data_IF_519649797039
#
_entry.id   IF_519649797039
#
_cell.length_a   1.000
_cell.length_b   1.000
_cell.length_c   1.000
_cell.angle_alpha   90.00
_cell.angle_beta   90.00
_cell.angle_gamma   90.00
#
_symmetry.space_group_name_H-M   'P 1'
#
loop_
_entity.id
_entity.type
_entity.pdbx_description
1 polymer ?
#
# COMPACT_ATOMS: atom_id res chain seq x y z
N UNK A 1 29.48 18.73 -26.55
CA UNK A 1 28.98 17.26 -26.19
C UNK A 1 27.57 17.66 -25.00
N UNK A 2 25.85 17.01 -25.00
CA UNK A 2 25.12 16.73 -24.46
C UNK A 2 25.43 15.95 -23.38
N UNK A 3 25.64 16.59 -22.59
CA UNK A 3 26.22 15.53 -20.97
C UNK A 3 25.51 15.61 -20.05
N UNK A 4 23.81 14.83 -21.06
CA UNK A 4 22.60 14.78 -20.34
C UNK A 4 22.70 13.35 -19.93
N UNK A 5 22.85 13.07 -18.77
CA UNK A 5 22.86 11.16 -18.09
C UNK A 5 21.51 10.70 -18.77
N UNK A 6 21.66 9.41 -18.72
CA UNK A 6 20.09 8.44 -19.67
C UNK A 6 19.76 8.23 -18.26
N UNK A 7 18.75 8.13 -18.65
CA UNK A 7 17.73 7.99 -17.56
C UNK A 7 17.05 6.68 -17.32
N UNK A 8 17.08 6.06 -16.28
CA UNK A 8 16.40 4.40 -16.37
C UNK A 8 15.88 4.20 -14.49
N UNK A 9 15.61 3.18 -14.92
CA UNK A 9 14.35 3.10 -13.67
C UNK A 9 15.28 1.21 -13.01
N UNK A 10 15.05 0.90 -11.99
CA UNK A 10 15.06 -0.11 -11.22
C UNK A 10 13.34 -0.21 -10.51
N UNK A 11 13.22 -1.74 -11.05
CA UNK A 11 11.70 -1.83 -10.64
C UNK A 11 12.10 -3.36 -9.63
N UNK A 12 11.13 -2.64 -8.35
CA UNK A 12 11.30 -4.33 -7.12
C UNK A 12 9.37 -4.14 -7.04
N UNK A 13 9.47 -5.54 -6.85
CA UNK A 13 8.04 -6.28 -6.64
C UNK A 13 8.37 -7.29 -5.50
N UNK A 14 7.56 -6.63 -4.78
CA UNK A 14 7.11 -6.77 -3.63
C UNK A 14 6.11 -8.09 -3.53
N UNK A 15 6.18 -9.29 -2.37
CA UNK A 15 5.12 -10.13 -2.67
C UNK A 15 5.00 -10.39 -1.36
N UNK A 16 4.03 -10.07 -0.04
CA UNK A 16 3.74 -10.24 1.14
C UNK A 16 5.35 -9.26 1.81
N UNK A 17 5.79 -10.45 2.39
CA UNK A 17 7.29 -9.80 2.84
C UNK A 17 8.41 -9.94 2.29
N UNK A 18 8.65 -10.45 1.04
CA UNK A 18 9.79 -10.86 0.01
C UNK A 18 9.68 -9.81 -0.99
N UNK A 19 11.04 -9.76 -0.96
CA UNK A 19 11.10 -9.08 -2.35
C UNK A 19 11.69 -9.35 -3.79
N UNK A 20 11.28 -10.04 -4.59
CA UNK A 20 11.79 -10.21 -6.14
C UNK A 20 13.33 -9.51 -6.55
N UNK A 21 14.39 -10.22 -6.16
CA UNK A 21 15.63 -9.82 -7.09
C UNK A 21 15.89 -10.76 -8.02
N UNK A 22 16.50 -10.27 -9.33
CA UNK A 22 16.31 -11.10 -10.49
C UNK A 22 18.28 -11.05 -11.02
N UNK A 23 18.70 -11.86 -11.16
CA UNK A 23 19.85 -12.27 -11.84
C UNK A 23 20.48 -12.47 -12.77
N UNK A 24 21.28 -10.98 -13.13
CA UNK A 24 21.83 -10.91 -14.45
C UNK A 24 22.11 -12.32 -15.43
N UNK A 25 22.15 -12.18 -16.69
CA UNK A 25 22.57 -13.09 -17.71
C UNK A 25 24.61 -12.72 -17.12
N UNK A 26 25.23 -14.21 -17.45
CA UNK A 26 26.65 -13.61 -18.00
C UNK A 26 27.19 -13.16 -18.99
N UNK A 27 26.38 -13.21 -20.10
CA UNK A 27 26.61 -12.48 -21.38
C UNK A 27 26.08 -11.34 -21.71
N UNK A 28 25.40 -10.81 -20.73
CA UNK A 28 25.43 -8.79 -21.11
C UNK A 28 26.39 -8.33 -20.72
N UNK A 29 26.43 -7.05 -21.15
CA UNK A 29 27.87 -6.45 -21.16
C UNK A 29 28.00 -5.21 -20.12
N UNK A 30 26.63 -5.14 -18.78
CA UNK A 30 26.50 -4.87 -17.89
C UNK A 30 26.59 -5.65 -16.95
N UNK A 31 27.50 -5.33 -15.68
CA UNK A 31 27.61 -6.08 -15.04
C UNK A 31 26.77 -7.44 -15.10
N UNK A 32 27.59 -8.61 -15.75
CA UNK A 32 27.00 -10.39 -16.00
C UNK A 32 27.22 -10.79 -14.49
N UNK A 33 26.04 -11.30 -14.38
CA UNK A 33 25.84 -12.62 -13.13
C UNK A 33 25.55 -11.66 -11.79
N UNK A 34 25.53 -9.99 -12.20
CA UNK A 34 24.99 -9.78 -10.96
C UNK A 34 23.63 -9.90 -10.13
N UNK A 35 23.30 -9.85 -8.86
CA UNK A 35 21.35 -9.86 -8.63
C UNK A 35 21.19 -8.05 -8.77
N UNK A 36 19.94 -7.65 -8.98
CA UNK A 36 19.52 -6.69 -9.28
C UNK A 36 18.02 -7.24 -9.12
N UNK A 37 17.36 -5.36 -9.14
CA UNK A 37 15.70 -5.56 -9.25
C UNK A 37 15.46 -5.76 -10.79
N UNK A 38 14.24 -5.35 -11.40
CA UNK A 38 13.77 -4.91 -12.42
C UNK A 38 14.64 -3.83 -13.39
N UNK A 39 15.41 -4.07 -14.23
CA UNK A 39 16.29 -2.96 -14.89
C UNK A 39 15.61 -2.59 -16.04
N UNK A 40 15.41 -1.22 -16.36
CA UNK A 40 15.22 -1.09 -17.79
C UNK A 40 15.21 0.64 -17.93
N UNK A 41 15.74 1.23 -19.32
CA UNK A 41 16.07 2.15 -20.07
C UNK A 41 14.57 3.14 -19.78
N UNK A 42 14.82 4.56 -19.41
CA UNK A 42 13.49 5.08 -19.98
C UNK A 42 13.13 5.99 -19.28
N UNK A 43 11.69 6.73 -19.14
CA UNK A 43 11.01 7.69 -18.00
C UNK A 43 10.87 7.04 -17.16
N UNK A 44 11.11 7.25 -15.82
CA UNK A 44 10.89 6.64 -14.53
C UNK A 44 9.33 6.91 -13.93
N UNK A 45 8.69 7.71 -14.48
CA UNK A 45 7.49 8.28 -14.48
C UNK A 45 6.20 7.29 -15.02
N UNK A 46 7.22 6.62 -16.14
CA UNK A 46 5.90 6.10 -17.33
C UNK A 46 5.40 4.47 -16.64
N UNK A 47 4.60 4.51 -15.67
CA UNK A 47 4.54 3.08 -15.03
C UNK A 47 3.90 2.06 -15.49
N UNK A 48 3.09 2.37 -16.55
CA UNK A 48 3.11 1.32 -17.54
C UNK A 48 3.68 0.32 -18.60
N UNK A 49 4.61 1.57 -18.76
CA UNK A 49 5.91 1.13 -19.43
C UNK A 49 7.20 -0.18 -18.40
N UNK A 50 6.88 0.95 -17.43
CA UNK A 50 7.75 0.02 -15.93
C UNK A 50 7.07 -1.76 -16.41
N UNK A 51 5.61 -1.33 -16.03
CA UNK A 51 4.69 -2.55 -15.49
C UNK A 51 5.50 -3.80 -16.86
N UNK A 52 4.91 -3.48 -17.60
CA UNK A 52 5.45 -3.57 -19.12
C UNK A 52 7.03 -4.35 -18.96
N UNK A 53 7.71 -3.76 -18.66
CA UNK A 53 9.12 -4.39 -18.28
C UNK A 53 9.12 -5.28 -17.44
N UNK A 54 8.80 -5.07 -16.10
CA UNK A 54 8.58 -6.00 -15.61
C UNK A 54 7.69 -7.32 -15.85
N UNK A 55 6.85 -7.41 -16.46
CA UNK A 55 6.43 -8.68 -17.11
C UNK A 55 7.18 -8.78 -18.22
N UNK A 56 7.65 -8.39 -18.76
CA UNK A 56 9.05 -8.62 -20.29
C UNK A 56 9.86 -9.63 -19.56
N UNK A 57 10.61 -9.15 -18.15
CA UNK A 57 11.66 -9.70 -18.08
C UNK A 57 11.27 -10.90 -16.82
N UNK A 58 10.02 -10.94 -16.06
CA UNK A 58 9.76 -11.99 -15.15
C UNK A 58 8.47 -12.79 -15.57
N UNK A 59 7.76 -12.40 -16.57
CA UNK A 59 6.52 -13.25 -16.24
C UNK A 59 5.37 -12.84 -15.86
N UNK A 60 5.04 -11.90 -15.07
CA UNK A 60 4.46 -11.54 -13.99
C UNK A 60 3.48 -10.87 -15.47
N UNK A 61 2.34 -10.65 -15.04
CA UNK A 61 1.11 -9.98 -15.30
C UNK A 61 1.15 -8.63 -15.19
N UNK A 62 1.28 -7.62 -16.01
CA UNK A 62 1.29 -5.91 -15.78
C UNK A 62 -0.03 -5.79 -14.94
N UNK A 63 -0.90 -6.36 -15.43
CA UNK A 63 -2.48 -5.97 -14.86
C UNK A 63 -2.63 -6.79 -13.12
N UNK A 64 -1.99 -7.26 -12.97
CA UNK A 64 -1.60 -8.01 -11.61
C UNK A 64 -0.58 -6.90 -10.68
N UNK A 65 -0.27 -5.51 -11.20
CA UNK A 65 0.79 -5.09 -10.41
C UNK A 65 0.46 -3.53 -9.87
N UNK A 66 0.50 -3.86 -8.64
CA UNK A 66 0.29 -2.31 -7.86
C UNK A 66 1.24 -1.43 -7.49
N UNK A 67 1.45 -0.08 -8.16
CA UNK A 67 2.32 0.70 -7.93
C UNK A 67 2.03 1.50 -6.57
N UNK A 68 3.12 1.18 -5.91
CA UNK A 68 3.18 2.28 -4.66
C UNK A 68 4.17 3.52 -4.43
N UNK A 69 5.50 3.22 -4.68
CA UNK A 69 6.12 4.77 -4.88
C UNK A 69 7.15 4.38 -5.81
N UNK A 70 7.51 5.83 -5.55
CA UNK A 70 9.24 5.93 -6.31
C UNK A 70 9.83 6.64 -5.31
N UNK A 71 11.14 6.47 -5.18
CA UNK A 71 12.04 6.98 -4.53
C UNK A 71 13.23 8.06 -5.17
N UNK A 72 14.11 8.88 -4.98
CA UNK A 72 14.80 10.33 -5.63
C UNK A 72 16.35 8.91 -6.24
N UNK A 73 16.11 9.89 -7.49
CA UNK A 73 17.04 9.14 -8.87
C UNK A 73 18.58 9.45 -8.21
N UNK A 74 19.08 8.43 -7.88
CA UNK A 74 20.72 8.26 -7.72
C UNK A 74 21.54 7.65 -9.03
N UNK A 75 22.56 8.60 -9.09
CA UNK A 75 23.74 8.50 -10.37
C UNK A 75 24.59 7.11 -9.95
N UNK A 76 24.44 6.04 -10.56
CA UNK A 76 24.84 4.49 -10.99
C UNK A 76 25.92 4.58 -11.66
N UNK A 77 27.38 4.19 -11.48
CA UNK A 77 28.09 4.23 -12.20
C UNK A 77 28.55 2.87 -12.86
N UNK A 78 27.91 2.36 -14.30
CA UNK A 78 28.17 1.32 -14.73
C UNK A 78 29.50 1.49 -15.53
N UNK A 79 30.08 0.34 -15.99
CA UNK A 79 30.98 -0.08 -16.20
C UNK A 79 31.99 -1.37 -16.51
N UNK A 80 32.50 -1.79 -17.58
CA UNK A 80 33.13 -2.97 -17.14
C UNK A 80 34.63 -3.01 -17.25
N UNK A 81 34.96 -3.73 -16.09
CA UNK A 81 36.45 -3.73 -15.13
C UNK A 81 37.25 -3.31 -16.32
N UNK A 82 38.42 -2.58 -16.16
CA UNK A 82 39.00 -2.46 -16.60
C UNK A 82 39.86 -1.70 -17.96
N UNK A 83 38.46 -1.04 -18.75
CA UNK A 83 39.20 -0.60 -20.39
C UNK A 83 38.28 0.51 -20.58
N UNK A 84 36.88 0.47 -20.33
CA UNK A 84 36.07 1.92 -20.54
C UNK A 84 35.30 2.51 -19.33
N UNK A 85 35.17 3.99 -19.73
CA UNK A 85 34.91 4.32 -18.87
C UNK A 85 33.34 4.57 -18.40
N UNK A 86 33.77 4.40 -16.77
CA UNK A 86 32.29 4.05 -16.13
C UNK A 86 30.81 5.22 -16.71
N UNK A 87 29.83 4.57 -17.46
CA UNK A 87 28.66 5.29 -17.86
C UNK A 87 28.06 5.30 -16.61
N UNK A 88 28.31 6.79 -15.92
CA UNK A 88 26.81 7.38 -15.26
C UNK A 88 25.62 7.23 -15.69
N UNK A 89 24.61 6.64 -15.09
CA UNK A 89 23.02 6.70 -15.44
C UNK A 89 22.43 6.72 -14.22
N UNK A 90 21.33 7.74 -14.41
CA UNK A 90 20.35 8.75 -13.46
C UNK A 90 19.47 7.02 -13.27
N UNK A 91 19.26 6.77 -11.85
CA UNK A 91 18.74 5.60 -12.00
C UNK A 91 17.64 5.53 -10.53
N UNK A 92 16.37 5.59 -11.06
CA UNK A 92 14.98 5.85 -10.53
C UNK A 92 14.94 4.48 -9.59
N UNK A 93 14.21 4.55 -7.91
CA UNK A 93 13.92 3.08 -7.90
C UNK A 93 12.55 3.17 -8.00
N UNK A 94 11.79 1.73 -8.19
CA UNK A 94 9.97 1.93 -8.29
C UNK A 94 9.49 0.51 -7.38
N UNK A 95 8.59 0.59 -6.64
CA UNK A 95 7.79 -0.07 -6.51
C UNK A 95 6.78 -0.39 -6.47
N UNK A 96 6.66 -1.94 -6.70
CA UNK A 96 5.29 -2.14 -7.26
C UNK A 96 5.18 -3.98 -5.96
N UNK A 97 3.56 -3.98 -5.47
CA UNK A 97 3.05 -4.85 -5.36
C UNK A 97 2.65 -5.84 -6.16
N UNK A 98 2.61 -7.42 -5.34
CA UNK A 98 2.03 -8.48 -6.48
C UNK A 98 1.41 -9.22 -5.61
N UNK A 99 0.48 -10.73 -5.81
CA UNK A 99 0.05 -11.88 -5.36
C UNK A 99 1.69 -12.55 -5.74
N UNK A 100 2.16 -13.62 -4.76
CA UNK A 100 3.23 -14.27 -5.15
C UNK A 100 2.59 -15.63 -5.95
N UNK A 101 3.71 -15.72 -7.01
CA UNK A 101 3.82 -16.24 -8.27
C UNK A 101 4.75 -16.59 -9.11
N UNK A 102 4.71 -17.93 -9.54
CA UNK A 102 5.76 -18.22 -10.21
C UNK A 102 6.44 -17.29 -11.26
N UNK A 103 7.95 -16.82 -11.24
CA UNK A 103 8.77 -16.58 -12.07
C UNK A 103 9.60 -16.90 -12.93
N UNK A 104 9.52 -16.80 -14.08
CA UNK A 104 9.99 -16.59 -15.43
C UNK A 104 11.25 -16.06 -15.88
N UNK A 105 12.66 -16.04 -15.58
CA UNK A 105 13.63 -15.24 -15.83
C UNK A 105 13.83 -15.16 -17.53
N UNK A 106 13.51 -13.45 -18.35
CA UNK A 106 13.59 -13.57 -19.56
C UNK A 106 14.56 -12.36 -20.01
N UNK A 107 14.77 -11.91 -21.22
CA UNK A 107 15.57 -10.98 -21.40
C UNK A 107 16.95 -11.31 -20.81
N UNK A 108 17.41 -9.85 -19.96
CA UNK A 108 18.73 -10.15 -19.12
C UNK A 108 18.96 -10.38 -18.38
N UNK A 109 17.86 -11.03 -18.04
CA UNK A 109 18.29 -12.17 -16.20
C UNK A 109 18.53 -13.87 -17.11
N UNK A 110 18.86 -14.50 -16.79
CA UNK A 110 18.91 -16.10 -16.00
C UNK A 110 18.39 -16.34 -14.38
N UNK A 111 17.73 -15.92 -13.81
CA UNK A 111 17.57 -16.47 -12.36
C UNK A 111 16.80 -15.10 -11.48
N UNK A 112 15.97 -15.67 -10.68
CA UNK A 112 14.87 -14.74 -9.49
C UNK A 112 15.10 -15.43 -8.64
N UNK A 113 14.80 -14.97 -7.24
CA UNK A 113 14.95 -15.16 -5.84
C UNK A 113 13.78 -14.58 -5.42
N UNK A 114 12.50 -15.17 -4.62
CA UNK A 114 12.06 -14.04 -3.66
C UNK A 114 12.79 -14.16 -2.27
N UNK A 115 12.99 -12.91 -2.15
CA UNK A 115 14.31 -12.90 -0.99
C UNK A 115 13.57 -11.69 0.82
N UNK A 116 14.14 -12.03 1.47
CA UNK A 116 14.11 -11.42 2.60
C UNK A 116 14.51 -10.10 2.55
N UNK A 117 13.41 -8.89 2.72
CA UNK A 117 14.08 -7.54 2.51
C UNK A 117 15.84 -6.81 3.09
N UNK A 118 15.63 -8.01 4.73
CA UNK A 118 16.84 -7.63 5.18
C UNK A 118 17.91 -8.23 4.74
N UNK A 119 17.75 -9.02 2.93
CA UNK A 119 18.78 -9.85 3.41
C UNK A 119 19.02 -9.72 1.74
N UNK A 120 18.86 -8.44 1.18
CA UNK A 120 19.36 -7.96 0.24
C UNK A 120 20.56 -7.63 0.23
N UNK A 121 21.52 -7.39 1.13
CA UNK A 121 22.51 -6.87 0.84
C UNK A 121 23.90 -8.06 0.90
N UNK A 122 23.17 -9.71 1.51
CA UNK A 122 24.05 -11.02 1.61
C UNK A 122 23.85 -11.33 0.44
N UNK A 123 23.61 -10.67 -0.71
CA UNK A 123 23.81 -11.04 -2.15
C UNK A 123 25.72 -10.67 -2.45
N UNK A 124 26.42 -11.68 -3.03
CA UNK A 124 28.14 -11.56 -2.64
C UNK A 124 28.47 -10.53 -4.40
N UNK A 125 27.71 -10.40 -4.99
CA UNK A 125 27.46 -9.24 -6.29
C UNK A 125 26.47 -9.24 -6.71
N UNK A 126 26.00 -8.08 -7.10
CA UNK A 126 24.84 -7.14 -6.79
C UNK A 126 25.28 -5.66 -8.05
N UNK A 127 24.20 -5.32 -8.21
CA UNK A 127 23.98 -3.96 -9.33
C UNK A 127 24.84 -2.70 -7.96
N UNK A 128 25.22 -1.75 -8.33
CA UNK A 128 26.03 -0.70 -7.07
C UNK A 128 24.77 -0.46 -6.02
N UNK A 129 24.51 -0.30 -4.86
CA UNK A 129 23.47 0.46 -4.06
C UNK A 129 22.19 -0.52 -3.33
N UNK A 130 22.29 -1.80 -5.08
CA UNK A 130 20.92 -2.17 -4.44
C UNK A 130 19.96 -2.30 -3.38
N UNK A 131 20.80 -2.37 -2.27
CA UNK A 131 19.94 -2.36 -0.98
C UNK A 131 20.04 -0.83 -0.75
N UNK A 132 20.49 -0.46 -0.83
CA UNK A 132 20.36 1.42 -0.55
C UNK A 132 18.73 2.00 -1.91
N UNK A 133 18.93 1.60 -2.67
CA UNK A 133 18.09 1.66 -4.01
C UNK A 133 16.40 1.23 -2.98
N UNK A 134 16.50 0.05 -2.72
CA UNK A 134 15.42 -0.57 -2.04
C UNK A 134 15.31 0.18 -0.90
N UNK A 135 15.53 0.23 -0.10
CA UNK A 135 15.66 1.23 1.36
C UNK A 135 14.90 2.71 0.79
N UNK A 136 15.22 3.15 -0.36
CA UNK A 136 14.60 4.77 -0.31
C UNK A 136 12.85 4.29 -1.45
N UNK A 137 12.34 3.38 -1.23
CA UNK A 137 11.03 2.64 -1.65
C UNK A 137 10.59 1.93 -1.08
N UNK A 138 11.13 1.12 -0.14
CA UNK A 138 10.14 0.29 1.19
C UNK A 138 9.58 1.01 1.80
N UNK A 139 8.22 0.30 1.98
CA UNK A 139 6.70 1.05 2.46
C UNK A 139 6.31 -0.47 2.45
N UNK A 140 5.93 -0.39 4.24
CA UNK A 140 5.35 -1.35 5.05
C UNK A 140 3.66 -0.77 5.60
N UNK A 141 3.16 -1.33 5.32
CA UNK A 141 1.88 -1.04 6.58
C UNK A 141 1.83 -1.41 7.91
N UNK A 142 1.67 -1.14 8.88
CA UNK A 142 2.21 -1.15 10.18
C UNK A 142 0.29 -0.96 10.87
N UNK A 143 0.07 -1.68 11.94
CA UNK A 143 -1.20 -2.00 12.24
C UNK A 143 -1.05 -1.32 14.07
N UNK A 144 -1.64 0.07 14.27
CA UNK A 144 -1.74 0.14 15.29
C UNK A 144 -3.27 -0.20 16.43
N UNK A 145 -2.48 -0.31 17.53
CA UNK A 145 -4.42 -1.01 18.39
C UNK A 145 -4.45 0.50 18.68
N UNK A 146 -5.55 1.04 19.24
CA UNK A 146 -6.17 1.62 19.54
C UNK A 146 -7.27 1.43 20.60
N UNK A 147 -7.72 2.56 20.89
CA UNK A 147 -9.02 2.36 22.16
C UNK A 147 -10.45 2.56 21.16
N UNK A 148 -11.03 1.62 21.11
CA UNK A 148 -12.51 2.29 20.36
C UNK A 148 -12.95 3.55 20.98
N UNK A 149 -13.43 3.52 19.09
CA UNK A 149 -13.80 4.77 19.02
C UNK A 149 -12.69 6.13 18.92
N UNK A 150 -11.63 6.09 19.41
CA UNK A 150 -10.63 6.87 19.63
C UNK A 150 -9.44 7.13 17.83
N UNK A 151 -10.17 6.31 17.29
CA UNK A 151 -8.81 5.90 16.28
C UNK A 151 -9.21 7.41 14.88
N UNK A 152 -10.06 8.46 14.93
CA UNK A 152 -10.06 9.65 14.82
C UNK A 152 -9.06 10.55 15.18
N UNK A 153 -9.20 10.80 15.87
CA UNK A 153 -8.46 11.28 17.56
C UNK A 153 -6.89 11.09 17.37
N UNK A 154 -6.31 9.56 17.33
CA UNK A 154 -4.89 9.05 17.25
C UNK A 154 -4.44 9.54 15.72
N UNK A 155 -5.17 8.84 14.53
CA UNK A 155 -4.59 9.76 13.33
C UNK A 155 -4.45 11.52 13.17
N UNK A 156 -5.99 11.93 14.17
CA UNK A 156 -5.23 13.77 13.76
C UNK A 156 -3.95 13.66 14.55
N UNK A 157 -3.84 12.96 16.06
CA UNK A 157 -2.45 13.30 16.58
C UNK A 157 -0.95 12.99 15.61
N UNK A 158 -1.64 11.81 15.28
CA UNK A 158 0.19 11.44 14.29
C UNK A 158 -0.28 12.47 13.31
N UNK A 159 -0.95 13.08 12.58
CA UNK A 159 -0.55 13.77 11.91
C UNK A 159 -0.43 15.25 11.88
N UNK A 160 -0.71 15.83 13.07
CA UNK A 160 -0.38 17.25 14.10
C UNK A 160 1.15 16.46 14.61
N UNK A 161 1.96 15.58 14.80
CA UNK A 161 3.52 15.06 15.87
C UNK A 161 4.30 15.05 14.32
N UNK A 162 3.55 14.91 13.21
CA UNK A 162 4.22 15.11 11.86
C UNK A 162 4.36 15.84 11.35
N UNK A 163 3.84 16.87 11.78
CA UNK A 163 3.46 18.36 10.88
C UNK A 163 4.47 19.67 11.64
N UNK A 164 4.99 19.14 12.99
CA UNK A 164 5.72 19.64 14.06
C UNK A 164 7.01 20.03 13.61
N UNK A 165 7.34 20.80 14.20
CA UNK A 165 9.39 20.91 14.56
C UNK A 165 9.63 20.21 15.41
N UNK A 166 10.84 19.57 15.23
CA UNK A 166 11.48 18.93 16.64
C UNK A 166 12.02 17.59 16.15
N UNK A 167 11.85 16.84 17.50
CA UNK A 167 12.52 15.15 17.97
C UNK A 167 11.76 14.31 16.95
N UNK A 168 10.66 14.97 15.46
CA UNK A 168 10.50 13.42 14.92
C UNK A 168 10.47 13.99 13.43
N UNK A 169 11.94 15.06 13.28
CA UNK A 169 12.26 15.50 12.00
C UNK A 169 12.78 14.62 11.20
N UNK A 170 13.37 13.06 11.68
CA UNK A 170 13.92 12.05 11.10
C UNK A 170 13.16 11.23 11.13
N UNK A 171 11.49 11.43 11.51
CA UNK A 171 10.75 10.18 11.33
C UNK A 171 9.69 10.61 10.37
N UNK A 172 9.77 11.96 10.07
CA UNK A 172 8.56 12.60 9.17
C UNK A 172 8.61 12.77 7.73
N UNK A 173 9.71 12.25 6.96
CA UNK A 173 10.18 11.51 6.04
C UNK A 173 9.72 10.04 5.51
N UNK A 174 9.65 9.51 6.43
CA UNK A 174 10.10 8.12 6.96
C UNK A 174 8.42 7.54 6.92
N UNK A 175 7.40 8.32 7.12
CA UNK A 175 6.11 8.07 7.61
C UNK A 175 5.27 8.35 5.99
N UNK A 176 4.81 7.54 5.16
CA UNK A 176 4.18 8.53 4.09
C UNK A 176 2.33 8.33 4.27
N UNK A 177 1.46 7.26 5.07
CA UNK A 177 0.45 7.61 4.99
C UNK A 177 0.17 7.39 6.21
N UNK A 178 -1.38 7.76 6.99
CA UNK A 178 -2.31 7.26 8.00
C UNK A 178 -3.75 7.23 7.44
N UNK A 179 -3.76 5.60 7.49
CA UNK A 179 -5.01 4.82 7.54
C UNK A 179 -5.73 4.56 8.30
N UNK A 180 -7.52 5.50 8.31
CA UNK A 180 -8.35 4.80 8.96
C UNK A 180 -9.25 3.81 8.50
N UNK A 181 -9.17 2.94 8.85
CA UNK A 181 -10.37 1.42 8.36
C UNK A 181 -11.66 1.86 8.71
N UNK A 182 -12.98 1.93 7.85
CA UNK A 182 -13.98 2.22 7.83
C UNK A 182 -14.65 0.95 8.54
N UNK A 183 -14.59 -0.37 8.46
CA UNK A 183 -14.91 -0.69 9.36
C UNK A 183 -14.07 -2.47 10.24
N UNK A 184 -12.85 -1.54 10.57
CA UNK A 184 -12.28 -2.17 12.09
C UNK A 184 -11.94 -0.84 13.19
N UNK A 185 -12.96 -1.69 14.06
CA UNK A 185 -12.96 -0.41 15.03
C UNK A 185 -11.51 -0.60 16.29
N UNK A 186 -10.61 0.34 16.88
CA UNK A 186 -9.54 0.18 17.40
C UNK A 186 -8.49 -0.19 16.93
N UNK A 187 -8.42 0.14 15.45
CA UNK A 187 -7.34 -0.06 14.76
C UNK A 187 -7.03 1.72 13.74
N UNK A 188 -5.96 1.59 13.73
CA UNK A 188 -5.30 2.32 12.61
C UNK A 188 -3.66 1.96 11.67
N UNK A 189 -3.78 2.44 10.52
CA UNK A 189 -2.86 1.78 9.62
C UNK A 189 -2.00 2.70 9.51
N UNK A 190 -0.64 2.96 9.86
CA UNK A 190 0.49 3.45 9.12
C UNK A 190 1.34 3.30 8.46
N UNK A 191 1.68 3.84 6.97
CA UNK A 191 2.67 3.26 5.89
C UNK A 191 3.54 3.79 6.30
N UNK A 192 4.74 3.43 6.76
CA UNK A 192 6.13 3.54 6.47
C UNK A 192 7.56 2.91 6.37
N UNK A 193 8.24 3.45 6.09
CA UNK A 193 9.67 2.08 5.39
C UNK A 193 10.20 1.13 6.77
N UNK A 194 9.85 1.51 7.95
CA UNK A 194 10.35 0.92 9.05
C UNK A 194 9.50 0.80 9.97
N UNK A 195 9.51 -0.03 11.40
CA UNK A 195 8.29 -0.13 12.40
C UNK A 195 9.03 0.80 12.86
N UNK A 196 10.32 0.74 13.62
CA UNK A 196 11.03 1.93 14.45
C UNK A 196 10.30 3.35 14.42
N UNK A 197 10.52 3.56 13.28
CA UNK A 197 10.00 4.98 13.08
C UNK A 197 8.48 5.29 13.23
N UNK A 198 7.45 4.22 13.17
CA UNK A 198 6.16 3.82 13.82
C UNK A 198 6.23 4.11 15.32
N UNK A 199 6.73 3.22 15.92
CA UNK A 199 7.53 3.04 17.50
C UNK A 199 8.02 4.66 17.85
N UNK A 200 8.82 5.60 17.59
CA UNK A 200 9.23 6.70 18.11
C UNK A 200 7.88 7.44 17.33
N UNK A 201 7.10 7.88 16.58
CA UNK A 201 5.96 8.15 16.39
C UNK A 201 5.30 8.27 17.83
N UNK A 202 4.55 6.73 17.92
CA UNK A 202 3.84 6.87 19.23
C UNK A 202 4.55 7.18 20.35
N UNK A 203 5.65 7.08 20.66
CA UNK A 203 6.32 7.40 22.09
C UNK A 203 6.61 5.87 23.04
N UNK A 204 6.41 5.56 22.14
CA UNK A 204 6.57 3.68 22.95
C UNK A 204 8.19 3.28 22.89
N UNK A 205 9.12 3.39 22.39
CA UNK A 205 10.28 2.89 22.29
C UNK A 205 11.61 3.66 23.66
N UNK A 206 10.47 4.34 24.29
CA UNK A 206 11.72 5.12 25.50
C UNK A 206 12.42 6.32 25.14
N UNK A 207 11.90 6.63 24.05
CA UNK A 207 12.77 8.05 23.27
C UNK A 207 11.80 8.91 23.30
N UNK A 208 12.39 10.27 23.55
CA UNK A 208 12.09 11.94 23.54
C UNK A 208 10.55 12.03 23.57
N UNK A 209 9.96 11.15 22.76
CA UNK A 209 8.65 11.33 22.61
C UNK A 209 8.01 10.95 23.72
N UNK A 210 6.60 11.88 23.57
CA UNK A 210 6.14 11.87 24.53
C UNK A 210 4.77 10.39 24.31
N UNK A 211 4.37 9.37 25.08
CA UNK A 211 3.22 7.88 24.44
C UNK A 211 1.93 8.80 24.27
N UNK A 212 1.93 8.53 23.03
CA UNK A 212 0.23 8.85 22.64
C UNK A 212 -0.85 8.23 23.41
N UNK A 213 -1.86 9.16 23.53
CA UNK A 213 -2.77 8.28 24.31
C UNK A 213 -3.80 8.02 23.39
N UNK A 214 -4.57 6.65 24.13
CA UNK A 214 -5.69 6.10 23.22
C UNK A 214 -4.39 5.18 22.27
N UNK A 215 -3.55 5.22 22.07
CA UNK A 215 -2.84 4.53 20.87
C UNK A 215 -1.60 3.39 22.09
N UNK A 216 -2.04 2.09 21.92
CA UNK A 216 -1.64 0.86 22.83
C UNK A 216 -0.55 0.71 22.38
N UNK A 217 -0.16 -0.27 21.45
CA UNK A 217 1.16 -0.39 20.61
C UNK A 217 0.61 -0.91 19.30
N UNK A 218 1.95 -1.33 18.86
CA UNK A 218 2.25 -1.23 17.19
C UNK A 218 2.32 -2.79 16.90
N UNK A 219 1.52 -3.42 16.12
CA UNK A 219 0.70 -5.07 16.22
C UNK A 219 2.18 -5.30 15.32
N UNK A 220 2.61 -6.83 16.48
CA UNK A 220 3.97 -7.34 15.49
C UNK A 220 3.34 -7.84 13.90
N UNK A 221 4.47 -7.82 13.26
CA UNK A 221 4.22 -8.10 11.58
C UNK A 221 3.82 -6.58 10.74
N UNK A 222 3.83 -6.91 9.73
CA UNK A 222 3.36 -6.13 8.92
C UNK A 222 2.17 -6.97 7.56
N UNK A 223 0.83 -6.14 7.42
CA UNK A 223 -0.14 -6.21 6.41
C UNK A 223 0.33 -6.25 5.30
N UNK A 224 0.24 -7.02 4.54
CA UNK A 224 0.26 -7.03 3.14
C UNK A 224 -0.69 -5.41 2.70
N UNK A 225 -0.75 -4.86 1.79
CA UNK A 225 -1.21 -3.87 1.34
C UNK A 225 -2.83 -4.06 0.84
N UNK A 226 -2.89 -5.14 -0.01
CA UNK A 226 -3.94 -6.28 -0.65
C UNK A 226 -4.60 -6.44 0.28
N UNK A 227 -4.22 -7.03 1.68
CA UNK A 227 -5.42 -7.82 2.53
C UNK A 227 -6.08 -6.46 3.36
N UNK A 228 -5.38 -5.20 3.66
CA UNK A 228 -6.03 -3.79 3.65
C UNK A 228 -7.08 -3.46 3.30
N UNK A 229 -6.77 -3.36 1.74
CA UNK A 229 -7.28 -2.36 0.98
C UNK A 229 -8.85 -2.90 1.28
N UNK A 230 -9.38 -4.07 1.24
CA UNK A 230 -10.89 -3.88 1.34
C UNK A 230 -11.30 -3.20 2.60
N UNK A 231 -11.20 -3.01 3.61
CA UNK A 231 -10.85 -2.63 4.69
C UNK A 231 -10.95 -0.64 4.48
N UNK A 232 -10.29 -0.32 3.64
CA UNK A 232 -10.15 1.32 3.39
C UNK A 232 -10.68 1.21 2.44
N UNK A 233 -11.16 0.65 1.17
CA UNK A 233 -11.93 1.14 0.47
C UNK A 233 -13.24 1.42 1.55
N UNK A 234 -14.10 2.44 0.83
CA UNK A 234 -15.70 2.49 1.53
C UNK A 234 -16.72 2.17 1.09
N UNK A 235 -16.99 0.76 1.64
CA UNK A 235 -18.24 0.41 1.19
C UNK A 235 -19.51 1.52 0.72
N UNK A 236 -19.91 1.40 -0.05
CA UNK A 236 -20.90 2.05 -0.45
C UNK A 236 -22.30 2.25 0.64
N UNK A 237 -23.11 3.46 1.46
CA UNK A 237 -24.01 2.66 2.39
C UNK A 237 -24.79 2.39 2.21
N UNK A 238 -25.54 2.13 1.06
CA UNK A 238 -26.42 0.72 -0.06
C UNK A 238 -25.99 -0.47 -0.28
N UNK A 239 -24.32 -0.91 0.05
CA UNK A 239 -24.22 -2.34 -0.41
C UNK A 239 -24.86 -2.80 0.39
N UNK A 240 -25.00 -3.97 -0.42
CA UNK A 240 -26.16 -5.05 -0.01
C UNK A 240 -27.44 -4.65 0.18
N UNK A 241 -28.66 -3.96 0.19
CA UNK A 241 -29.51 -3.21 0.31
C UNK A 241 -30.03 -3.26 -0.88
N UNK A 242 -31.08 -4.41 -1.44
CA UNK A 242 -31.43 -4.28 -2.56
C UNK A 242 -32.92 -3.78 -2.33
N UNK A 243 -34.14 -4.09 -3.54
CA UNK A 243 -35.48 -3.48 -3.79
C UNK A 243 -35.89 -5.29 -2.81
N UNK A 244 -36.81 -5.05 -2.52
CA UNK A 244 -37.25 -6.05 -1.71
C UNK A 244 -37.21 -6.63 -0.55
N UNK A 245 -35.73 -6.59 0.12
CA UNK A 245 -35.19 -6.56 0.98
C UNK A 245 -35.68 -6.36 2.00
N UNK A 246 -35.69 -7.06 3.39
CA UNK A 246 -36.25 -6.91 4.66
C UNK A 246 -35.57 -6.17 5.48
N UNK A 247 -35.61 -4.96 6.08
CA UNK A 247 -34.72 -4.10 6.89
C UNK A 247 -35.33 -3.85 8.27
N UNK A 248 -34.62 -3.86 8.96
CA UNK A 248 -34.61 -3.00 10.43
C UNK A 248 -33.84 -1.47 10.25
N UNK A 249 -35.07 -1.04 10.65
CA UNK A 249 -34.88 0.70 10.69
C UNK A 249 -33.84 0.62 12.40
N UNK A 250 -32.78 1.18 12.37
CA UNK A 250 -31.65 1.21 13.54
C UNK A 250 -31.12 2.57 14.19
N UNK A 251 -32.08 3.49 13.48
CA UNK A 251 -31.81 5.02 13.84
C UNK A 251 -32.97 5.85 13.81
N UNK A 252 -33.27 6.91 14.18
CA UNK A 252 -34.35 8.03 14.51
C UNK A 252 -36.12 7.36 14.72
N UNK A 253 -36.75 8.33 14.49
CA UNK A 253 -38.46 7.66 15.00
C UNK A 253 -38.79 6.16 14.91
N UNK A 254 -38.25 5.94 13.91
CA UNK A 254 -38.90 4.47 13.69
C UNK A 254 -37.47 3.35 13.78
N UNK A 255 -36.83 3.91 14.65
CA UNK A 255 -35.89 2.69 15.50
C UNK A 255 -36.31 1.13 16.04
N UNK A 256 -36.02 -0.23 15.62
CA UNK A 256 -36.21 -0.98 15.96
C UNK A 256 -37.46 -1.57 14.78
N UNK A 257 -38.04 -0.67 14.17
CA UNK A 257 -39.59 -1.16 13.14
C UNK A 257 -38.80 -1.98 11.66
N UNK A 258 -39.23 -3.47 11.47
CA UNK A 258 -38.88 -4.10 10.01
C UNK A 258 -39.77 -3.22 9.18
N UNK A 259 -39.23 -3.11 7.91
CA UNK A 259 -39.76 -2.38 6.45
C UNK A 259 -39.31 -3.18 5.62
N UNK A 260 -39.87 -2.88 4.26
CA UNK A 260 -39.30 -3.61 2.95
C UNK A 260 -38.76 -2.46 2.03
N UNK A 261 -37.35 -2.64 1.50
CA UNK A 261 -36.96 -1.49 0.47
C UNK A 261 -37.75 -2.11 -0.79
N UNK A 262 -38.35 -0.53 -0.75
CA UNK A 262 -39.08 -0.30 -2.07
C UNK A 262 -38.64 0.65 -3.06
N UNK A 263 -37.09 1.63 -2.78
CA UNK A 263 -35.97 1.93 -3.60
C UNK A 263 -34.59 2.12 -2.88
N UNK A 264 -33.79 2.15 -3.71
CA UNK A 264 -32.33 2.43 -3.27
C UNK A 264 -31.95 3.59 -4.16
N UNK A 265 -31.54 4.83 -3.46
CA UNK A 265 -30.80 5.79 -4.40
C UNK A 265 -29.48 5.77 -3.81
N UNK A 266 -28.77 5.41 -4.17
CA UNK A 266 -27.14 5.01 -4.60
C UNK A 266 -26.56 6.41 -4.20
N UNK A 267 -26.66 6.84 -5.45
CA UNK A 267 -26.00 8.71 -5.24
C UNK A 267 -26.64 9.63 -4.22
N UNK A 268 -27.72 9.33 -3.14
CA UNK A 268 -27.52 10.20 -2.15
C UNK A 268 -27.67 8.91 -0.55
N UNK A 269 -26.97 8.15 -0.83
CA UNK A 269 -27.07 7.13 0.18
C UNK A 269 -28.61 6.97 1.09
N UNK A 270 -29.29 7.01 0.51
CA UNK A 270 -30.75 6.85 0.51
C UNK A 270 -31.08 5.82 0.30
N UNK A 271 -32.23 4.98 1.18
CA UNK A 271 -33.64 4.01 1.02
C UNK A 271 -34.70 4.32 1.24
N UNK A 272 -35.41 4.13 0.24
CA UNK A 272 -37.44 4.13 0.71
C UNK A 272 -37.42 2.76 0.92
N UNK A 273 -38.04 3.51 2.15
CA UNK A 273 -38.67 1.72 2.57
C UNK A 273 -40.41 2.39 2.87
N UNK A 274 -41.04 0.88 3.26
CA UNK A 274 -42.51 0.87 3.52
C UNK A 274 -42.40 -0.09 4.84
N UNK A 275 -42.87 0.00 6.01
CA UNK A 275 -43.34 -0.42 7.32
C UNK A 275 -44.25 -1.29 7.10
N UNK A 276 -44.04 -2.41 7.35
CA UNK A 276 -44.75 -3.72 7.60
C UNK A 276 -45.99 -3.24 8.36
N UNK A 277 -45.99 -2.93 10.17
CA UNK A 277 -47.18 -2.68 10.37
C UNK A 277 -48.08 -1.48 10.74
N UNK A 278 -47.97 -0.90 9.51
CA UNK A 278 -48.85 0.50 9.06
C UNK A 278 -50.45 -0.12 8.64
N UNK A 279 -51.03 0.69 9.10
CA UNK A 279 -52.83 0.15 8.61
C UNK A 279 -52.88 0.79 7.20
N UNK A 280 -51.91 1.62 6.64
CA UNK A 280 -51.78 2.40 5.74
C UNK A 280 -50.50 2.60 4.91
N UNK A 281 -50.02 2.17 3.88
CA UNK A 281 -48.79 2.12 3.74
C UNK A 281 -48.19 3.75 3.81
N UNK A 282 -46.84 3.41 4.33
CA UNK A 282 -46.04 5.07 4.70
C UNK A 282 -45.41 4.38 3.93
N UNK A 283 -44.71 5.05 3.08
CA UNK A 283 -43.23 4.95 2.51
C UNK A 283 -42.20 6.33 3.64
N UNK A 284 -40.95 5.57 3.84
CA UNK A 284 -40.19 6.53 4.67
C UNK A 284 -38.68 6.60 3.73
N UNK A 285 -37.86 7.77 3.67
CA UNK A 285 -36.73 7.84 2.87
C UNK A 285 -35.90 8.01 4.06
N UNK A 286 -34.90 7.01 4.61
CA UNK A 286 -34.08 6.92 5.53
C UNK A 286 -32.55 6.56 5.22
N UNK A 287 -31.79 7.44 5.36
CA UNK A 287 -30.47 6.60 5.42
C UNK A 287 -29.85 5.38 5.02
N UNK A 288 -29.11 5.31 4.07
CA UNK A 288 -28.69 3.54 3.62
C UNK A 288 -28.00 3.19 5.53
N UNK A 289 -27.13 4.10 6.39
CA UNK A 289 -26.53 3.48 7.07
C UNK A 289 -27.13 3.88 8.52
N UNK A 290 -28.36 3.72 8.26
CA UNK A 290 -29.51 4.06 9.20
C UNK A 290 -30.55 2.73 9.45
N UNK A 291 -30.17 1.26 8.47
CA UNK A 291 -31.20 0.25 7.90
C UNK A 291 -30.32 -0.88 8.22
N UNK A 292 -30.56 -2.10 8.61
CA UNK A 292 -29.60 -3.55 8.44
C UNK A 292 -30.48 -4.41 7.70
N UNK A 293 -29.97 -4.80 7.22
CA UNK A 293 -30.33 -5.92 6.15
C UNK A 293 -30.93 -7.30 7.30
N UNK A 294 -32.08 -7.87 7.36
CA UNK A 294 -32.83 -8.76 8.25
C UNK A 294 -32.92 -10.07 7.17
N UNK A 295 -33.71 -9.95 5.70
CA UNK A 295 -33.65 -10.82 4.85
C UNK A 295 -33.45 -10.35 3.89
N UNK A 296 -32.68 -10.99 3.32
CA UNK A 296 -32.34 -10.92 1.07
C UNK A 296 -33.36 -11.09 0.46
N UNK A 297 -33.65 -10.89 -0.54
CA UNK A 297 -34.20 -11.41 -1.61
C UNK A 297 -33.44 -12.75 -2.10
N UNK A 298 -34.03 -13.85 -2.32
CA UNK A 298 -34.02 -14.67 -3.05
C UNK A 298 -33.21 -15.26 -4.54
#
# INVERSE_FOLDING_TARGET
GDNSMSEAFIAFVRSEDQVLLMQRSDEIGDLPGAWDGIYGAGDPSDLDSIAGRIEECTGLESGSLTYVRSGAARGLAFGKTSDTAARLVEVTPVLFLCEKSDVSPKTIYKNSEWVDPGRIGEKEYSVPQLGELYGDVASYLYILKTSIGQEQNVAKEIRARLSGTGSLEDVQNEIFSVLQPHHMKGYVFVEASAKHHVEKLIGRTGMSTTPMKNCRKVLDGESPLETVLPYLEPKAATAGIEEGCIVEITGGAFRGQSARVARVTESKEEVTVELYDALVPVALTVRADQVRVTQRVE
#
